data_IF_281928806503
#
_entry.id   IF_281928806503
#
_cell.length_a   1.000
_cell.length_b   1.000
_cell.length_c   1.000
_cell.angle_alpha   90.00
_cell.angle_beta   90.00
_cell.angle_gamma   90.00
#
_symmetry.space_group_name_H-M   'P 1'
#
loop_
_entity.id
_entity.type
_entity.pdbx_description
1 polymer ?
#
# COMPACT_ATOMS: atom_id res chain seq x y z
N UNK A 1 -6.64 -8.00 4.39
CA UNK A 1 -5.80 -7.32 4.04
C UNK A 1 -4.43 -8.11 4.76
N UNK A 2 -2.94 -8.17 4.41
CA UNK A 2 -2.30 -8.76 4.86
C UNK A 2 -1.02 -7.64 4.47
N UNK A 3 -0.14 -7.36 5.39
CA UNK A 3 0.72 -6.05 5.09
C UNK A 3 2.01 -6.36 6.02
N UNK A 4 3.17 -6.47 5.38
CA UNK A 4 4.78 -6.78 5.69
C UNK A 4 5.73 -6.00 5.10
N UNK A 5 7.02 -5.86 5.90
CA UNK A 5 7.80 -5.09 5.71
C UNK A 5 8.90 -5.48 5.64
N UNK A 6 10.13 -5.50 4.67
CA UNK A 6 11.25 -6.09 4.64
C UNK A 6 12.59 -4.95 5.48
N UNK A 7 13.43 -5.42 6.33
CA UNK A 7 14.10 -4.17 6.69
C UNK A 7 15.51 -4.66 5.64
N UNK A 8 15.73 -5.61 4.74
CA UNK A 8 15.93 -5.88 3.74
C UNK A 8 16.07 -5.41 2.73
N UNK A 9 15.00 -4.90 1.98
CA UNK A 9 14.83 -4.00 0.77
C UNK A 9 14.17 -2.66 1.01
N UNK A 10 14.16 -2.19 2.44
CA UNK A 10 13.46 -1.40 2.55
C UNK A 10 12.11 -0.99 1.74
N UNK A 11 11.25 -2.10 1.87
CA UNK A 11 9.68 -1.96 1.73
C UNK A 11 8.55 -2.49 2.17
N UNK A 12 7.22 -1.99 1.94
CA UNK A 12 6.39 -2.77 2.33
C UNK A 12 5.61 -3.52 1.25
N UNK A 13 4.62 -4.48 1.21
CA UNK A 13 4.31 -5.93 0.68
C UNK A 13 3.02 -5.01 1.31
N UNK A 14 1.77 -5.55 0.31
CA UNK A 14 0.31 -4.89 0.16
C UNK A 14 -0.03 -6.66 -0.45
N UNK A 15 -0.85 -7.60 0.63
CA UNK A 15 -1.55 -8.33 -0.36
C UNK A 15 -3.20 -8.37 0.08
N UNK A 16 -3.82 -7.63 -0.60
CA UNK A 16 -4.92 -6.83 -0.37
C UNK A 16 -6.12 -8.44 -1.23
N UNK A 17 -7.47 -8.59 -1.26
CA UNK A 17 -8.34 -8.96 -1.37
C UNK A 17 -8.80 -7.79 -2.46
N UNK A 18 -9.97 -7.97 -3.34
CA UNK A 18 -10.94 -6.93 -4.21
C UNK A 18 -11.15 -5.62 -3.14
N UNK A 19 -12.01 -5.97 -2.10
CA UNK A 19 -12.41 -5.62 -1.64
C UNK A 19 -11.67 -4.64 -0.15
N UNK A 20 -10.41 -5.25 0.15
CA UNK A 20 -9.17 -4.55 0.54
C UNK A 20 -9.12 -3.59 -0.20
N UNK A 21 -8.38 -3.96 -1.52
CA UNK A 21 -7.89 -2.63 -2.72
C UNK A 21 -8.69 -1.71 -3.03
N UNK A 22 -9.98 -2.12 -2.83
CA UNK A 22 -11.59 -0.75 -2.89
C UNK A 22 -11.55 -0.08 -1.73
N UNK A 23 -11.31 -0.55 -0.34
CA UNK A 23 -11.55 0.11 0.51
C UNK A 23 -10.36 1.02 1.03
N UNK A 24 -9.00 0.94 0.34
CA UNK A 24 -7.73 1.06 0.36
C UNK A 24 -7.87 2.47 -0.68
N UNK A 25 -7.96 2.22 -1.70
CA UNK A 25 -8.18 3.32 -2.86
C UNK A 25 -9.33 4.97 -1.96
N UNK A 26 -10.34 4.09 -1.84
CA UNK A 26 -11.15 5.17 -1.46
C UNK A 26 -11.18 6.01 0.17
N UNK A 27 -9.80 5.56 0.87
CA UNK A 27 -9.35 6.12 2.41
C UNK A 27 -8.16 6.78 2.26
N UNK A 28 -7.40 6.10 1.05
CA UNK A 28 -6.34 6.68 1.39
C UNK A 28 -6.28 8.21 1.05
N UNK A 29 -7.06 9.01 0.70
CA UNK A 29 -7.33 10.81 0.74
C UNK A 29 -8.50 11.23 2.02
N UNK A 30 -8.80 10.30 3.03
CA UNK A 30 -9.53 10.86 3.70
C UNK A 30 -8.64 10.70 5.10
N UNK A 31 -8.32 12.13 5.61
CA UNK A 31 -7.71 12.08 7.16
C UNK A 31 -8.52 11.35 8.21
N UNK A 32 -7.10 11.02 8.61
CA UNK A 32 -7.32 9.94 10.05
C UNK A 32 -8.19 8.34 9.74
N UNK A 33 -8.46 8.51 8.15
CA UNK A 33 -8.89 6.74 7.55
C UNK A 33 -7.75 6.07 8.60
N UNK A 34 -8.30 4.76 8.75
CA UNK A 34 -7.60 3.85 9.43
C UNK A 34 -8.16 2.36 8.31
N UNK A 35 -6.70 1.77 7.85
CA UNK A 35 -7.17 0.14 7.62
C UNK A 35 -6.36 -0.94 8.31
N UNK A 36 -7.16 -1.83 8.40
CA UNK A 36 -6.33 -2.51 9.59
C UNK A 36 -6.09 -3.67 8.57
N UNK A 37 -5.03 -4.53 8.96
CA UNK A 37 -4.52 -5.73 8.31
C UNK A 37 -4.16 -7.12 9.47
N UNK A 38 -4.22 -8.09 8.43
CA UNK A 38 -4.81 -9.48 9.52
C UNK A 38 -3.29 -9.65 9.37
N UNK A 39 -2.79 -9.67 11.07
CA UNK A 39 -1.52 -10.45 11.97
C UNK A 39 -1.68 -11.87 11.56
N UNK A 40 -0.68 -12.26 11.07
CA UNK A 40 -0.33 -14.04 10.90
C UNK A 40 1.20 -14.29 11.32
N UNK A 41 1.12 -15.46 12.09
CA UNK A 41 2.39 -15.93 12.33
C UNK A 41 2.98 -16.21 11.13
N UNK A 42 4.13 -16.30 10.57
CA UNK A 42 4.72 -16.70 9.28
C UNK A 42 6.26 -17.61 9.75
N UNK A 43 6.19 -19.05 8.80
CA UNK A 43 7.07 -19.57 9.06
C UNK A 43 7.98 -19.59 7.57
N UNK A 44 7.73 -18.49 6.78
CA UNK A 44 8.58 -17.62 5.23
C UNK A 44 8.27 -16.72 4.93
N UNK A 45 9.31 -15.91 5.83
CA UNK A 45 9.22 -14.39 5.86
C UNK A 45 10.80 -14.15 5.51
N UNK A 46 11.28 -14.48 4.57
CA UNK A 46 12.17 -13.18 3.34
C UNK A 46 11.91 -13.16 2.20
N UNK A 47 12.22 -11.89 1.90
CA UNK A 47 12.43 -10.92 2.92
C UNK A 47 11.62 -10.03 3.68
N UNK A 48 10.33 -10.76 3.63
CA UNK A 48 9.60 -10.14 4.30
C UNK A 48 8.75 -10.69 5.57
N UNK A 49 9.91 -9.65 6.55
CA UNK A 49 10.67 -10.71 8.07
C UNK A 49 8.99 -9.85 8.98
N UNK A 50 8.54 -8.74 8.90
CA UNK A 50 7.72 -8.28 9.72
C UNK A 50 6.56 -7.71 9.14
N UNK A 51 5.37 -8.22 10.23
CA UNK A 51 3.68 -8.13 10.07
C UNK A 51 3.75 -6.56 10.27
N UNK A 52 3.09 -6.19 9.81
CA UNK A 52 2.33 -4.89 10.11
C UNK A 52 1.08 -4.64 10.64
N UNK A 53 0.42 -3.95 11.18
CA UNK A 53 -1.40 -4.28 12.02
C UNK A 53 -2.17 -3.14 11.12
N UNK A 54 -1.59 -2.36 10.30
CA UNK A 54 -2.27 -1.54 9.17
C UNK A 54 -1.83 -0.54 8.59
N UNK A 55 -2.87 0.21 8.26
CA UNK A 55 -2.39 1.60 7.62
C UNK A 55 -3.17 2.94 8.40
N UNK A 56 -2.89 3.72 8.95
CA UNK A 56 -3.35 5.00 9.16
C UNK A 56 -2.59 6.41 8.01
N UNK A 57 -3.63 6.40 7.64
CA UNK A 57 -3.41 7.71 7.12
C UNK A 57 -3.69 9.00 7.78
N UNK A 58 -3.12 10.50 7.38
CA UNK A 58 -2.75 11.33 7.94
C UNK A 58 -2.41 12.23 6.93
N UNK A 59 -3.32 13.56 6.70
CA UNK A 59 -3.95 14.62 5.67
C UNK A 59 -2.90 15.55 6.34
N UNK A 60 -1.15 16.11 5.77
CA UNK A 60 -0.51 17.27 6.27
C UNK A 60 -0.96 18.35 5.52
N UNK A 61 -0.45 19.39 6.01
CA UNK A 61 -0.08 20.65 5.50
C UNK A 61 -0.05 20.67 4.13
N UNK A 62 -0.43 21.20 2.87
CA UNK A 62 0.33 21.23 1.76
C UNK A 62 -0.18 19.93 0.87
N UNK A 63 -0.95 18.67 1.28
CA UNK A 63 -1.23 17.94 0.67
C UNK A 63 -1.15 16.65 0.93
N UNK A 64 0.33 16.65 1.54
CA UNK A 64 0.48 15.39 1.81
C UNK A 64 -0.12 14.29 2.20
N UNK A 65 -0.06 13.59 1.82
CA UNK A 65 -0.94 12.05 2.75
C UNK A 65 0.23 11.10 3.27
N UNK A 66 0.42 10.97 4.80
CA UNK A 66 1.86 9.98 5.86
C UNK A 66 0.59 8.88 5.95
N UNK A 67 1.10 7.28 5.68
CA UNK A 67 0.85 6.19 5.95
C UNK A 67 1.52 5.50 7.01
N UNK A 68 1.13 5.85 8.35
CA UNK A 68 1.64 5.09 9.37
C UNK A 68 1.20 3.66 9.70
N UNK A 69 2.02 2.52 9.64
CA UNK A 69 2.04 1.13 9.83
C UNK A 69 2.36 0.95 10.80
N UNK A 70 1.43 0.63 12.10
CA UNK A 70 1.64 0.29 13.30
C UNK A 70 2.21 -1.26 13.62
N UNK A 71 3.31 -1.29 13.71
CA UNK A 71 4.18 -1.95 14.97
C UNK A 71 5.23 -0.89 15.48
N UNK A 72 5.17 -0.31 16.37
CA UNK A 72 6.47 0.90 16.36
C UNK A 72 7.03 1.65 15.30
N UNK A 73 7.38 1.34 14.45
CA UNK A 73 7.85 2.08 13.31
C UNK A 73 6.80 2.87 12.36
N UNK A 74 7.17 4.57 12.11
CA UNK A 74 6.35 5.35 11.35
C UNK A 74 7.12 4.67 9.53
N UNK A 75 6.57 3.82 9.35
CA UNK A 75 6.90 3.64 7.09
C UNK A 75 6.34 4.90 6.83
N UNK A 76 6.64 5.62 5.69
CA UNK A 76 6.26 6.71 5.37
C UNK A 76 6.57 6.93 3.97
N UNK A 77 5.09 6.93 3.10
CA UNK A 77 4.64 7.45 1.89
C UNK A 77 4.38 8.52 2.00
N UNK A 78 4.92 9.66 1.14
CA UNK A 78 4.54 11.00 0.87
C UNK A 78 4.01 11.79 -0.05
N UNK A 79 2.80 11.57 -0.75
CA UNK A 79 2.71 12.25 -2.15
C UNK A 79 1.67 13.65 -2.11
N UNK A 80 1.94 14.70 -2.97
CA UNK A 80 1.12 15.53 -3.35
C UNK A 80 -0.71 14.47 -2.97
N UNK A 81 -1.62 15.41 -2.84
CA UNK A 81 -2.97 14.90 -3.04
C UNK A 81 -3.57 14.51 -4.58
N UNK A 82 -3.52 15.69 -5.12
CA UNK A 82 -3.49 15.34 -6.91
C UNK A 82 -3.41 14.08 -7.31
N UNK A 83 -1.69 14.24 -6.97
CA UNK A 83 -0.68 13.10 -7.01
C UNK A 83 -1.21 11.62 -6.59
N UNK A 84 -1.93 11.53 -5.47
CA UNK A 84 -2.66 10.37 -4.79
C UNK A 84 -3.88 9.97 -5.25
N UNK A 85 -4.73 10.70 -5.53
CA UNK A 85 -5.97 10.81 -6.44
C UNK A 85 -4.90 9.87 -7.53
N UNK A 86 -4.40 10.34 -8.58
CA UNK A 86 -3.89 9.14 -9.48
C UNK A 86 -3.30 8.03 -8.89
N UNK A 87 -2.94 7.51 -7.69
CA UNK A 87 -2.60 6.41 -7.74
C UNK A 87 -4.42 5.92 -7.12
N UNK A 88 -5.04 6.53 -6.19
CA UNK A 88 -6.32 5.88 -6.17
C UNK A 88 -7.32 5.10 -7.48
N UNK A 89 -6.83 6.38 -8.47
CA UNK A 89 -7.59 5.99 -10.04
C UNK A 89 -6.63 4.38 -9.87
N UNK A 90 -5.33 4.05 -10.42
CA UNK A 90 -4.46 3.71 -10.29
C UNK A 90 -5.01 1.81 -9.60
N UNK A 91 -5.00 1.96 -8.53
CA UNK A 91 -5.79 1.40 -7.66
C UNK A 91 -7.28 0.54 -7.64
N UNK A 92 -8.15 1.44 -7.98
CA UNK A 92 -9.16 0.97 -8.67
C UNK A 92 -9.27 0.33 -10.09
N UNK A 93 -8.36 0.77 -10.65
CA UNK A 93 -8.67 0.19 -12.50
C UNK A 93 -8.05 -1.18 -11.70
N UNK A 94 -7.42 -1.74 -11.19
CA UNK A 94 -6.50 -2.75 -10.87
C UNK A 94 -7.88 -3.88 -10.03
N UNK A 95 -9.27 -3.14 -9.10
CA UNK A 95 -9.97 -3.85 -9.08
C UNK A 95 -11.32 -3.80 -10.06
N UNK A 96 -10.56 -3.54 -10.95
CA UNK A 96 -12.14 -3.36 -12.70
C UNK A 96 -11.26 -4.65 -13.20
N UNK A 97 -10.06 -4.66 -13.19
CA UNK A 97 -9.21 -5.90 -14.01
C UNK A 97 -9.34 -7.20 -13.44
N UNK A 98 -9.43 -7.42 -11.93
CA UNK A 98 -9.61 -8.26 -11.07
C UNK A 98 -10.82 -9.16 -11.77
N UNK A 99 -12.28 -8.30 -11.84
CA UNK A 99 -13.14 -8.48 -13.06
C UNK A 99 -13.11 -9.76 -14.05
N UNK A 100 -12.46 -9.66 -14.68
CA UNK A 100 -11.83 -9.99 -16.03
C UNK A 100 -11.12 -11.56 -15.72
N UNK A 101 -11.47 -12.70 -15.25
CA UNK A 101 -11.30 -13.79 -14.66
C UNK A 101 -10.08 -14.54 -15.89
N UNK A 102 -8.92 -13.55 -16.03
CA UNK A 102 -8.10 -14.28 -17.25
C UNK A 102 -6.82 -14.13 -16.50
N UNK A 103 -6.74 -15.57 -16.27
CA UNK A 103 -5.29 -16.32 -15.69
C UNK A 103 -4.83 -15.95 -14.30
N UNK A 104 -4.08 -16.65 -13.58
CA UNK A 104 -3.90 -17.06 -12.07
C UNK A 104 -2.36 -16.77 -12.28
N UNK A 105 -1.55 -15.81 -12.57
CA UNK A 105 -0.36 -15.04 -12.75
C UNK A 105 -0.55 -13.90 -11.74
N UNK A 106 -0.01 -14.50 -10.46
CA UNK A 106 0.63 -13.34 -9.37
C UNK A 106 1.13 -12.09 -9.84
N UNK A 107 0.23 -10.74 -10.31
CA UNK A 107 0.60 -10.07 -10.69
C UNK A 107 1.52 -9.30 -9.35
N UNK A 108 2.63 -8.65 -9.32
CA UNK A 108 3.31 -7.87 -8.41
C UNK A 108 3.24 -5.98 -8.95
N UNK A 109 2.47 -4.91 -8.72
CA UNK A 109 2.96 -3.84 -8.80
C UNK A 109 3.58 -2.75 -8.12
N UNK A 110 4.80 -2.63 -8.49
CA UNK A 110 6.00 -1.81 -7.72
C UNK A 110 5.11 -0.21 -7.60
N UNK A 111 4.78 0.40 -6.58
CA UNK A 111 4.57 1.42 -6.20
C UNK A 111 6.12 2.11 -5.72
N UNK A 112 6.77 3.25 -6.43
CA UNK A 112 7.54 3.30 -6.04
C UNK A 112 7.90 4.91 -6.56
N UNK A 113 8.92 6.13 -6.46
CA UNK A 113 9.34 7.11 -6.82
C UNK A 113 9.80 7.22 -8.52
N UNK A 114 10.71 5.70 -8.80
CA UNK A 114 11.07 6.21 -10.24
C UNK A 114 9.97 5.46 -11.05
N UNK A 115 9.14 4.62 -10.68
CA UNK A 115 8.26 4.21 -11.33
C UNK A 115 6.65 5.01 -11.64
N UNK A 116 6.72 5.91 -10.10
CA UNK A 116 5.53 6.81 -10.26
C UNK A 116 6.28 8.24 -10.06
N UNK A 117 6.40 9.18 -11.02
CA UNK A 117 6.74 10.80 -9.65
C UNK A 117 5.85 11.27 -9.32
N UNK A 118 4.23 10.66 -8.62
CA UNK A 118 3.68 11.27 -7.39
C UNK A 118 3.93 11.01 -6.28
N UNK A 119 4.92 9.82 -5.89
CA UNK A 119 5.51 9.63 -4.50
C UNK A 119 6.84 10.38 -4.21
N UNK A 120 7.16 10.90 -2.79
CA UNK A 120 8.14 11.70 -2.80
C UNK A 120 9.63 10.65 -2.80
N UNK A 121 10.55 11.04 -3.62
CA UNK A 121 12.06 10.43 -2.85
C UNK A 121 12.25 9.85 -1.86
N UNK A 122 11.84 10.51 -0.77
CA UNK A 122 11.96 9.72 0.86
C UNK A 122 10.78 8.65 0.88
N UNK A 123 9.95 8.50 0.24
CA UNK A 123 8.92 7.48 0.29
C UNK A 123 9.40 5.83 0.15
N UNK A 124 8.94 4.70 1.09
CA UNK A 124 9.25 3.84 1.08
C UNK A 124 8.56 3.42 -0.26
N UNK A 125 9.14 2.40 -1.34
CA UNK A 125 8.37 1.53 -1.96
C UNK A 125 7.19 0.79 -1.40
N UNK A 126 6.42 0.57 -2.10
CA UNK A 126 4.91 -0.62 -2.09
C UNK A 126 5.30 -1.75 -3.29
N UNK A 127 5.14 -2.81 -2.75
CA UNK A 127 4.76 -3.53 -3.70
C UNK A 127 3.26 -4.51 -3.41
N UNK A 128 2.23 -3.59 -4.33
CA UNK A 128 1.10 -4.52 -4.45
C UNK A 128 0.93 -6.09 -4.87
N UNK A 129 0.68 -6.88 -4.31
CA UNK A 129 0.87 -8.29 -4.65
C UNK A 129 -0.56 -8.86 -4.44
N UNK A 130 -1.21 -9.03 -6.30
CA UNK A 130 -2.45 -9.72 -6.37
C UNK A 130 -2.88 -10.43 -7.04
N UNK A 131 -4.31 -11.32 -6.81
CA UNK A 131 -4.71 -12.76 -7.65
C UNK A 131 -5.86 -12.62 -8.02
#
# INVERSE_FOLDING_TARGET
MKIRYSDSTNEIEINPSRNDLLNLSNKLLEDGAQITATIEENSKAAPYERFLSGIKVKVLPKELVEFQVTSNDRLLIKGDRHKLSMLCEVLLSLTEDWSIGEYPTYKHLHIEHLTFDYLSSNSIPIVVVYA
#
